data_IF_358693754805
#
_entry.id   IF_358693754805
#
_cell.length_a   1.000
_cell.length_b   1.000
_cell.length_c   1.000
_cell.angle_alpha   90.00
_cell.angle_beta   90.00
_cell.angle_gamma   90.00
#
_symmetry.space_group_name_H-M   'P 1'
#
loop_
_entity.id
_entity.type
_entity.pdbx_description
1 polymer ?
#
# COMPACT_ATOMS: atom_id res chain seq x y z
N UNK A 1 30.43 -17.12 -12.41
CA UNK A 1 29.27 -16.69 -12.59
C UNK A 1 28.91 -15.32 -12.48
N UNK A 2 28.01 -14.60 -13.18
CA UNK A 2 27.82 -13.27 -12.95
C UNK A 2 25.96 -12.98 -12.36
N UNK A 3 26.15 -12.82 -11.02
CA UNK A 3 24.58 -12.62 -11.03
C UNK A 3 23.63 -11.20 -10.81
N UNK A 4 22.54 -11.64 -11.77
CA UNK A 4 21.96 -10.57 -12.33
C UNK A 4 21.78 -9.37 -11.10
N UNK A 5 22.04 -8.15 -12.00
CA UNK A 5 21.16 -6.98 -11.08
C UNK A 5 20.42 -5.87 -12.29
N UNK A 6 19.75 -5.56 -11.39
CA UNK A 6 18.68 -4.84 -12.08
C UNK A 6 18.87 -2.99 -12.31
N UNK A 7 18.75 -2.99 -13.54
CA UNK A 7 19.48 -1.42 -14.09
C UNK A 7 18.28 -0.30 -13.79
N UNK A 8 18.28 0.78 -12.96
CA UNK A 8 17.05 1.29 -13.07
C UNK A 8 16.28 1.45 -14.35
N UNK A 9 17.10 1.84 -15.67
CA UNK A 9 16.09 2.22 -16.99
C UNK A 9 15.70 1.25 -17.67
N UNK A 10 15.78 -0.32 -17.19
CA UNK A 10 15.71 -1.20 -17.87
C UNK A 10 14.58 -1.88 -17.43
N UNK A 11 14.47 -1.78 -16.30
CA UNK A 11 12.62 -2.56 -15.36
C UNK A 11 11.31 -1.79 -16.28
N UNK A 12 10.27 -3.13 -16.68
CA UNK A 12 9.03 -3.17 -16.94
C UNK A 12 8.28 -3.03 -15.87
N UNK A 13 7.29 -1.88 -15.45
CA UNK A 13 6.46 -1.99 -14.38
C UNK A 13 5.54 -1.90 -15.09
N UNK A 14 4.47 -2.88 -14.37
CA UNK A 14 2.94 -2.65 -14.98
C UNK A 14 1.94 -2.09 -14.20
N UNK A 15 0.72 -2.17 -14.83
CA UNK A 15 -0.75 -1.33 -13.18
C UNK A 15 -1.12 -2.72 -13.03
N UNK A 16 -1.15 -2.26 -12.06
CA UNK A 16 -2.49 -3.62 -11.03
C UNK A 16 -3.74 -2.97 -10.53
N UNK A 17 -4.69 -3.67 -10.49
CA UNK A 17 -5.77 -2.79 -10.09
C UNK A 17 -6.51 -4.25 -8.53
N UNK A 18 -6.67 -3.82 -7.18
CA UNK A 18 -7.06 -4.44 -6.38
C UNK A 18 -8.22 -3.91 -5.54
N UNK A 19 -9.26 -4.88 -5.94
CA UNK A 19 -10.42 -4.56 -4.82
C UNK A 19 -10.37 -4.86 -3.40
N UNK A 20 -10.33 -3.87 -2.68
CA UNK A 20 -10.40 -3.94 -0.80
C UNK A 20 -11.56 -4.24 -0.39
N UNK A 21 -12.63 -4.36 -1.22
CA UNK A 21 -13.73 -4.83 -0.29
C UNK A 21 -13.62 -6.39 -0.15
N UNK A 22 -14.18 -5.98 1.03
CA UNK A 22 -14.31 -7.15 2.30
C UNK A 22 -12.68 -8.25 2.14
N UNK A 23 -11.80 -7.29 2.24
CA UNK A 23 -10.27 -8.01 2.23
C UNK A 23 -9.75 -7.33 3.33
N UNK A 24 -9.18 -8.46 4.13
CA UNK A 24 -8.73 -8.06 5.53
C UNK A 24 -7.07 -6.91 5.48
N UNK A 25 -7.34 -5.97 6.31
CA UNK A 25 -6.66 -4.98 5.98
C UNK A 25 -4.83 -5.35 5.85
N UNK A 26 -4.37 -6.18 6.78
CA UNK A 26 -3.04 -7.07 6.98
C UNK A 26 -2.95 -7.66 5.97
N UNK A 27 -3.47 -8.40 5.59
CA UNK A 27 -2.98 -9.14 4.72
C UNK A 27 -2.92 -8.92 3.12
N UNK A 28 -4.07 -8.03 2.81
CA UNK A 28 -4.29 -7.11 1.88
C UNK A 28 -2.64 -6.27 1.92
N UNK A 29 -2.50 -5.54 2.40
CA UNK A 29 -0.95 -4.94 2.19
C UNK A 29 0.34 -5.14 2.40
N UNK A 30 0.11 -6.51 3.18
CA UNK A 30 1.29 -7.01 3.16
C UNK A 30 1.87 -7.56 1.70
N UNK A 31 0.38 -8.02 0.45
CA UNK A 31 0.68 -8.52 -0.91
C UNK A 31 0.59 -7.20 -1.64
N UNK A 32 0.47 -6.11 -1.14
CA UNK A 32 0.56 -4.46 -1.88
C UNK A 32 2.13 -4.13 -1.67
N UNK A 33 2.77 -4.32 -0.62
CA UNK A 33 4.08 -3.90 -0.15
C UNK A 33 5.18 -4.97 -1.32
N UNK A 34 4.46 -6.11 -1.18
CA UNK A 34 5.16 -7.14 -1.46
C UNK A 34 6.07 -6.62 -3.45
N UNK A 35 4.16 -6.42 -3.96
CA UNK A 35 4.43 -6.03 -5.49
C UNK A 35 4.78 -4.79 -5.49
N UNK A 36 4.62 -3.67 -4.55
CA UNK A 36 5.48 -2.60 -4.85
C UNK A 36 6.86 -2.14 -4.60
N UNK A 37 7.90 -3.28 -3.88
CA UNK A 37 9.17 -4.14 -3.74
C UNK A 37 9.37 -4.30 -5.03
N UNK A 38 8.97 -5.30 -6.02
CA UNK A 38 8.91 -6.16 -6.82
C UNK A 38 9.43 -7.76 -6.06
N UNK A 39 8.95 -8.51 -5.12
CA UNK A 39 9.78 -9.21 -5.06
C UNK A 39 9.22 -10.04 -5.39
N UNK A 40 8.09 -10.38 -5.73
CA UNK A 40 7.40 -11.62 -6.51
C UNK A 40 8.50 -11.45 -7.96
N UNK A 41 9.13 -10.92 -8.48
CA UNK A 41 9.86 -10.51 -9.72
C UNK A 41 11.38 -11.22 -9.43
N UNK A 42 11.44 -12.24 -10.76
CA UNK A 42 12.88 -13.00 -10.52
C UNK A 42 13.95 -11.47 -10.81
N UNK A 43 13.82 -10.99 -11.39
CA UNK A 43 14.80 -9.42 -11.48
C UNK A 43 14.81 -8.50 -10.31
N UNK A 44 14.28 -9.00 -8.94
CA UNK A 44 14.14 -7.98 -7.62
C UNK A 44 15.52 -8.07 -7.53
N UNK A 45 16.00 -6.83 -7.09
CA UNK A 45 17.11 -6.19 -6.81
C UNK A 45 16.76 -5.15 -5.63
N UNK A 46 17.55 -5.36 -4.42
CA UNK A 46 17.41 -4.48 -3.42
C UNK A 46 17.30 -3.41 -3.20
N UNK A 47 18.78 -2.58 -3.96
CA UNK A 47 18.65 -1.51 -4.15
C UNK A 47 18.19 -0.93 -5.46
N UNK A 48 17.07 -1.30 -6.25
CA UNK A 48 16.46 -1.02 -6.93
C UNK A 48 15.46 -1.21 -7.36
N UNK A 49 13.87 -0.13 -7.39
CA UNK A 49 12.99 -0.06 -7.36
C UNK A 49 12.47 -1.21 -8.51
N UNK A 50 12.33 -2.01 -8.52
CA UNK A 50 11.84 -3.08 -9.21
C UNK A 50 10.26 -3.49 -9.36
N UNK A 51 9.47 -2.57 -8.49
CA UNK A 51 8.17 -3.16 -8.15
C UNK A 51 7.45 -2.99 -9.19
N UNK A 52 6.23 -2.66 -8.97
CA UNK A 52 5.16 -2.33 -10.05
C UNK A 52 3.98 -1.47 -9.18
N UNK A 53 2.96 -0.56 -10.31
CA UNK A 53 2.12 0.72 -9.40
C UNK A 53 0.77 -0.57 -9.04
N UNK A 54 0.20 -0.36 -7.97
CA UNK A 54 -0.94 -0.28 -7.39
C UNK A 54 -2.01 0.17 -7.12
N UNK A 55 -3.18 0.18 -7.69
CA UNK A 55 -4.58 1.25 -7.61
C UNK A 55 -5.16 0.39 -6.87
N UNK A 56 -6.07 0.98 -5.62
CA UNK A 56 -6.74 -0.03 -4.94
C UNK A 56 -7.90 1.01 -4.67
N UNK A 57 -9.11 0.04 -5.04
CA UNK A 57 -10.38 0.62 -4.93
C UNK A 57 -11.09 0.18 -3.83
N UNK A 58 -12.29 0.96 -3.69
CA UNK A 58 -13.01 0.38 -2.51
C UNK A 58 -12.20 0.55 -0.63
N UNK A 59 -11.66 1.62 -0.50
CA UNK A 59 -10.86 1.69 0.94
C UNK A 59 -12.14 1.57 1.59
N UNK A 60 -13.16 2.43 1.71
CA UNK A 60 -13.72 3.27 2.61
C UNK A 60 -14.27 1.48 3.46
N UNK A 61 -14.11 0.12 2.71
CA UNK A 61 -15.12 -1.43 2.51
C UNK A 61 -13.95 -2.17 2.47
N UNK A 62 -13.25 -1.88 3.56
CA UNK A 62 -11.36 -2.67 4.01
C UNK A 62 -12.31 -3.57 5.20
N UNK A 63 -11.68 -4.75 5.62
CA UNK A 63 -12.28 -5.37 6.58
C UNK A 63 -10.99 -5.97 7.32
N UNK A 64 -11.53 -5.82 8.77
CA UNK A 64 -10.58 -5.92 9.95
C UNK A 64 -10.82 -6.94 11.02
N UNK A 65 -10.49 -7.69 11.48
CA UNK A 65 -11.05 -8.57 12.32
C UNK A 65 -10.64 -8.41 13.91
N UNK A 66 -11.89 -8.65 14.66
CA UNK A 66 -11.63 -8.17 16.24
C UNK A 66 -12.28 -6.71 16.30
N UNK A 67 -12.07 -6.67 17.84
CA UNK A 67 -12.63 -5.59 18.12
C UNK A 67 -11.63 -4.53 17.20
N UNK A 68 -10.92 -4.41 16.33
CA UNK A 68 -9.58 -3.52 15.83
C UNK A 68 -10.44 -2.02 15.64
N UNK A 69 -11.58 -2.25 15.03
CA UNK A 69 -12.24 -0.84 14.74
C UNK A 69 -12.25 0.01 15.55
N UNK A 70 -12.74 -0.53 17.18
CA UNK A 70 -12.56 0.52 18.06
C UNK A 70 -11.38 0.51 19.08
N UNK A 71 -10.29 0.09 18.93
CA UNK A 71 -9.46 -1.14 19.65
C UNK A 71 -8.10 -0.06 19.19
N UNK A 72 -7.57 -0.48 17.73
CA UNK A 72 -6.60 0.13 17.21
C UNK A 72 -6.95 1.69 16.76
N UNK A 73 -5.67 2.43 17.52
CA UNK A 73 -5.23 4.29 17.63
C UNK A 73 -3.85 4.35 16.50
N UNK A 74 -4.42 5.32 16.21
CA UNK A 74 -3.45 5.87 15.10
C UNK A 74 -3.20 7.18 16.11
N UNK A 75 -1.81 7.63 16.26
CA UNK A 75 -1.12 8.24 16.75
C UNK A 75 -0.37 9.58 16.02
N UNK A 76 -0.79 10.73 16.88
CA UNK A 76 -0.37 11.35 15.97
C UNK A 76 0.19 12.57 16.77
N UNK A 77 1.55 13.18 16.65
CA UNK A 77 2.00 14.13 17.51
C UNK A 77 2.59 15.42 16.87
N UNK A 78 2.21 17.12 17.08
CA UNK A 78 2.65 17.82 16.98
C UNK A 78 3.92 18.28 16.82
N UNK A 79 4.21 18.29 18.14
CA UNK A 79 5.66 18.60 18.52
C UNK A 79 5.78 19.38 19.71
N UNK A 80 4.76 19.66 20.15
CA UNK A 80 4.25 21.23 21.03
C UNK A 80 3.84 20.10 22.37
N UNK A 81 4.47 20.57 24.00
CA UNK A 81 3.34 19.85 24.89
C UNK A 81 1.74 19.78 24.34
N UNK A 82 1.95 18.88 25.01
CA UNK A 82 0.01 18.13 25.01
C UNK A 82 -0.20 17.70 23.67
N UNK A 83 0.25 18.01 22.71
CA UNK A 83 0.29 17.63 21.03
C UNK A 83 -0.52 16.55 20.59
N UNK A 84 -0.30 15.23 21.39
CA UNK A 84 -1.03 14.11 21.22
C UNK A 84 -1.70 14.04 20.63
N UNK A 85 -2.68 13.39 19.29
CA UNK A 85 -3.51 13.80 18.76
C UNK A 85 -3.93 11.87 18.51
N UNK A 86 -4.98 11.71 19.05
CA UNK A 86 -5.24 10.21 18.60
C UNK A 86 -6.70 9.81 17.89
N UNK A 87 -7.04 8.70 17.07
CA UNK A 87 -8.09 8.49 16.32
C UNK A 87 -8.11 7.01 16.33
N UNK A 88 -9.25 6.21 16.36
CA UNK A 88 -9.37 5.44 16.81
C UNK A 88 -9.74 4.65 14.73
N UNK A 89 -9.56 3.04 14.38
CA UNK A 89 -9.71 2.72 13.31
C UNK A 89 -11.15 3.25 12.13
N UNK A 90 -12.23 3.08 13.01
CA UNK A 90 -13.40 3.65 13.15
C UNK A 90 -13.26 4.79 12.16
N UNK A 91 -12.75 6.13 13.33
CA UNK A 91 -12.82 7.61 12.81
C UNK A 91 -12.14 7.75 11.76
N UNK A 92 -10.80 6.77 11.61
CA UNK A 92 -10.10 7.25 10.59
C UNK A 92 -10.47 6.98 9.24
N UNK A 93 -11.24 5.69 9.76
CA UNK A 93 -12.15 5.38 8.02
C UNK A 93 -13.10 6.22 7.55
N UNK A 94 -13.75 6.33 8.83
CA UNK A 94 -14.91 8.26 8.57
C UNK A 94 -14.15 9.31 7.40
N UNK A 95 -13.04 9.22 8.23
CA UNK A 95 -12.26 10.82 7.81
C UNK A 95 -11.38 10.66 6.48
N UNK A 96 -10.99 9.50 6.48
CA UNK A 96 -9.53 9.57 5.40
C UNK A 96 -9.59 7.92 5.32
N UNK A 97 -10.30 7.21 4.59
CA UNK A 97 -10.26 5.40 4.05
C UNK A 97 -9.38 5.65 3.79
N UNK A 98 -9.01 6.18 2.35
CA UNK A 98 -7.59 6.15 2.14
C UNK A 98 -6.14 5.87 2.58
N UNK A 99 -5.99 6.48 3.85
CA UNK A 99 -4.99 6.66 4.57
C UNK A 99 -4.83 5.36 5.25
N UNK A 100 -5.93 4.73 5.55
CA UNK A 100 -5.80 3.04 6.36
C UNK A 100 -4.65 2.07 5.98
N UNK A 101 -5.03 2.16 4.31
CA UNK A 101 -4.19 1.36 3.64
C UNK A 101 -2.80 1.94 3.66
N UNK A 102 -2.56 3.17 3.48
CA UNK A 102 -1.36 3.65 2.68
C UNK A 102 -0.60 3.85 4.35
N UNK A 103 -1.18 4.02 5.45
CA UNK A 103 -0.41 3.38 6.50
C UNK A 103 0.46 1.99 6.80
N UNK A 104 -0.87 1.41 6.59
CA UNK A 104 -0.42 -0.06 6.69
C UNK A 104 0.81 -0.70 5.94
N UNK A 105 0.57 -0.40 4.57
CA UNK A 105 1.56 -0.72 3.63
C UNK A 105 2.78 -0.34 3.97
N UNK A 106 2.96 1.10 4.18
CA UNK A 106 3.91 2.14 4.50
C UNK A 106 4.74 1.79 5.62
N UNK A 107 4.07 1.21 7.13
CA UNK A 107 4.75 0.19 7.81
C UNK A 107 5.61 -1.16 7.61
N UNK A 108 4.67 -1.56 6.51
CA UNK A 108 5.28 -2.97 5.78
C UNK A 108 7.02 -3.00 4.57
N UNK A 109 7.02 -0.99 4.33
CA UNK A 109 7.69 -1.14 3.42
C UNK A 109 9.29 -0.65 4.40
N UNK A 110 10.09 -1.22 4.08
CA UNK A 110 11.62 -0.40 4.54
C UNK A 110 11.38 0.87 4.93
N UNK A 111 12.41 1.52 5.93
CA UNK A 111 12.35 2.94 6.07
C UNK A 111 13.37 3.96 5.74
N UNK A 112 13.36 3.87 4.21
CA UNK A 112 14.71 4.62 3.68
C UNK A 112 14.22 4.99 2.54
N UNK A 113 14.82 5.52 1.69
CA UNK A 113 14.61 7.14 0.25
C UNK A 113 13.78 5.77 -0.46
N UNK A 114 14.32 4.80 -0.55
CA UNK A 114 13.65 3.59 -1.66
C UNK A 114 12.40 3.44 -1.82
N UNK A 115 12.27 2.96 -0.14
CA UNK A 115 10.70 2.39 0.25
C UNK A 115 9.88 3.90 -0.09
N UNK A 116 10.31 5.36 0.10
CA UNK A 116 9.41 6.48 0.11
C UNK A 116 9.14 6.61 -1.65
N UNK A 117 9.87 6.70 -2.77
CA UNK A 117 9.50 6.25 -3.94
C UNK A 117 8.82 5.02 -4.24
N UNK A 118 8.68 3.71 -3.69
CA UNK A 118 8.23 2.93 -3.77
C UNK A 118 6.73 3.02 -3.66
N UNK A 119 6.37 3.92 -2.49
CA UNK A 119 5.17 4.47 -2.15
C UNK A 119 4.44 4.69 -2.87
N UNK A 120 4.90 5.75 -3.50
CA UNK A 120 4.77 6.75 -4.78
C UNK A 120 3.44 6.01 -5.37
N UNK A 121 4.00 4.88 -5.59
CA UNK A 121 3.39 3.85 -6.99
C UNK A 121 2.35 3.33 -6.45
N UNK A 122 1.49 3.38 -4.86
CA UNK A 122 0.63 3.44 -4.35
C UNK A 122 -0.57 4.23 -4.65
N UNK A 123 -1.47 4.31 -5.45
CA UNK A 123 -2.77 4.46 -5.19
C UNK A 123 -3.92 4.48 -5.09
N UNK A 124 -4.44 5.13 -3.99
CA UNK A 124 -5.67 4.02 -3.28
C UNK A 124 -6.84 5.06 -3.34
N UNK A 125 -7.76 4.78 -3.93
CA UNK A 125 -8.98 5.17 -3.75
C UNK A 125 -10.15 5.03 -2.91
N UNK A 126 -11.18 5.42 -2.51
CA UNK A 126 -12.01 5.51 -1.36
C UNK A 126 -13.77 4.35 -2.58
N UNK A 127 -13.80 4.98 -3.14
CA UNK A 127 -14.76 4.39 -3.81
C UNK A 127 -14.49 3.41 -4.65
N UNK A 128 -14.90 2.86 -5.72
CA UNK A 128 -14.93 1.73 -6.86
C UNK A 128 -14.76 2.45 -8.14
N UNK A 129 -14.46 3.71 -8.50
CA UNK A 129 -13.65 4.14 -9.36
C UNK A 129 -12.13 4.72 -9.41
N UNK A 130 -11.62 4.83 -10.38
CA UNK A 130 -10.11 5.45 -10.45
C UNK A 130 -9.97 5.95 -11.94
N UNK A 131 -9.11 7.27 -12.05
CA UNK A 131 -8.95 7.58 -13.11
C UNK A 131 -7.82 7.23 -14.04
N UNK A 132 -7.44 5.96 -14.01
CA UNK A 132 -6.14 5.18 -14.40
C UNK A 132 -6.62 3.99 -15.23
N UNK A 133 -7.76 4.74 -16.19
CA UNK A 133 -8.13 3.50 -17.51
C UNK A 133 -7.34 3.24 -18.39
N UNK A 134 -6.50 4.75 -18.80
CA UNK A 134 -5.67 4.78 -19.54
C UNK A 134 -4.36 4.10 -19.40
N UNK A 135 -4.03 3.62 -18.36
CA UNK A 135 -2.90 2.81 -18.13
C UNK A 135 -3.27 1.05 -18.08
N UNK A 136 -4.19 0.48 -18.46
CA UNK A 136 -4.61 -0.56 -18.50
C UNK A 136 -4.42 -1.35 -17.42
N UNK A 137 -4.92 -0.99 -16.25
CA UNK A 137 -4.35 -1.90 -15.02
C UNK A 137 -5.07 -3.60 -15.17
N UNK A 138 -4.17 -4.41 -14.66
CA UNK A 138 -4.32 -5.70 -14.96
C UNK A 138 -5.13 -5.90 -13.69
N UNK A 139 -6.04 -6.96 -13.07
CA UNK A 139 -6.29 -7.12 -11.86
C UNK A 139 -5.15 -7.86 -11.28
N UNK A 140 -4.73 -7.43 -9.58
CA UNK A 140 -3.69 -8.39 -8.97
C UNK A 140 -4.44 -9.97 -8.70
N UNK A 141 -3.52 -10.56 -8.71
CA UNK A 141 -4.26 -12.39 -8.20
C UNK A 141 -3.23 -11.94 -6.70
N UNK A 142 -4.60 -11.60 -5.92
CA UNK A 142 -3.95 -12.14 -4.09
C UNK A 142 -4.02 -13.33 -3.89
N UNK A 143 -3.13 -13.74 -3.08
CA UNK A 143 -2.83 -14.93 -2.29
C UNK A 143 -3.92 -15.39 -1.16
N UNK A 144 -4.51 -16.10 -0.69
CA UNK A 144 -5.60 -15.96 0.49
C UNK A 144 -4.73 -16.75 1.77
#
# INVERSE_FOLDING_TARGET
MKTYSAKPGEVAREWYLVDAEGKTLGRLATQIADTLRGKRKPQYTPHVDTGDFVIVVNAEKIAVTGNKRDQKMYHRHSGYPGGLKSRTLREQLDRRPTEVIRIAVRGMLPKNRLARQQLTKLKVYAGPEHPHVSQNPRPLILEQ
#
